data_IF_893757528519
#
_entry.id   IF_893757528519
#
_cell.length_a   1.000
_cell.length_b   1.000
_cell.length_c   1.000
_cell.angle_alpha   90.00
_cell.angle_beta   90.00
_cell.angle_gamma   90.00
#
_symmetry.space_group_name_H-M   'P 1'
#
loop_
_entity.id
_entity.type
_entity.pdbx_description
1 polymer ?
#
# COMPACT_ATOMS: atom_id res chain seq x y z
N UNK A 1 -24.36 15.13 4.31
CA UNK A 1 -23.49 15.46 5.10
C UNK A 1 -21.81 16.30 4.12
N UNK A 2 -21.46 16.99 4.48
CA UNK A 2 -20.11 17.18 3.70
C UNK A 2 -19.27 17.26 4.76
N UNK A 3 -18.46 15.90 4.05
CA UNK A 3 -17.16 15.11 4.70
C UNK A 3 -16.29 15.62 5.31
N UNK A 4 -15.05 16.04 6.09
CA UNK A 4 -14.09 16.15 6.65
C UNK A 4 -12.69 15.43 5.89
N UNK A 5 -11.63 16.12 5.70
CA UNK A 5 -10.72 15.47 5.38
C UNK A 5 -9.69 15.67 6.01
N UNK A 6 -8.63 14.28 6.81
CA UNK A 6 -7.46 14.54 7.29
C UNK A 6 -6.65 13.99 6.30
N UNK A 7 -5.29 14.62 6.02
CA UNK A 7 -4.14 14.67 5.82
C UNK A 7 -2.74 14.12 6.63
N UNK A 8 -2.33 12.94 6.18
CA UNK A 8 -0.91 13.10 7.41
C UNK A 8 0.22 12.14 6.29
N UNK A 9 1.26 12.86 6.59
CA UNK A 9 2.34 12.90 5.61
C UNK A 9 3.27 12.02 6.05
N UNK A 10 3.91 10.99 6.15
CA UNK A 10 5.02 10.52 6.75
C UNK A 10 6.00 9.53 5.98
N UNK A 11 7.17 9.80 6.15
CA UNK A 11 8.28 8.63 5.28
C UNK A 11 8.12 7.25 5.78
N UNK A 12 7.91 6.72 4.17
CA UNK A 12 8.30 5.28 3.92
C UNK A 12 6.86 4.64 3.71
N UNK A 13 6.28 3.90 3.15
CA UNK A 13 5.47 3.27 3.02
C UNK A 13 4.67 2.10 4.63
N UNK A 14 5.93 1.51 5.37
CA UNK A 14 5.74 0.45 6.26
C UNK A 14 5.02 1.69 7.39
N UNK A 15 5.82 2.46 7.91
CA UNK A 15 5.34 4.00 8.16
C UNK A 15 3.73 3.74 8.15
N UNK A 16 3.39 4.35 7.12
CA UNK A 16 2.45 4.63 6.10
C UNK A 16 1.13 3.69 6.74
N UNK A 17 1.58 2.79 6.37
CA UNK A 17 0.42 1.37 6.70
C UNK A 17 0.39 1.14 8.31
N UNK A 18 1.38 1.42 8.93
CA UNK A 18 1.32 1.47 10.49
C UNK A 18 0.60 2.58 11.05
N UNK A 19 0.99 3.35 10.45
CA UNK A 19 0.06 4.54 11.02
C UNK A 19 -1.64 4.62 10.66
N UNK A 20 -1.75 4.16 9.44
CA UNK A 20 -3.27 4.05 8.79
C UNK A 20 -4.01 3.38 9.45
N UNK A 21 -3.26 1.92 10.22
CA UNK A 21 -4.38 0.84 11.22
C UNK A 21 -4.37 1.11 12.29
N UNK A 22 -3.64 2.67 12.85
CA UNK A 22 -3.86 2.98 14.28
C UNK A 22 -4.96 4.26 14.18
N UNK A 23 -5.23 4.95 12.56
CA UNK A 23 -5.83 6.06 12.87
C UNK A 23 -7.40 5.47 13.15
N UNK A 24 -7.61 4.25 11.77
CA UNK A 24 -8.84 3.83 11.73
C UNK A 24 -9.28 2.56 13.08
N UNK A 25 -8.02 2.25 13.70
CA UNK A 25 -8.73 2.33 15.10
C UNK A 25 -8.87 2.94 16.07
N UNK A 26 -8.98 3.99 16.07
CA UNK A 26 -8.86 5.37 17.25
C UNK A 26 -10.07 6.28 16.54
N UNK A 27 -10.81 6.31 15.37
CA UNK A 27 -12.02 6.61 15.49
C UNK A 27 -12.54 5.74 13.98
N UNK A 28 -14.08 6.34 14.44
CA UNK A 28 -14.77 6.33 12.73
C UNK A 28 -14.12 7.01 11.78
N UNK A 29 -13.58 6.26 10.79
CA UNK A 29 -12.91 6.94 9.41
C UNK A 29 -12.72 6.04 8.79
N UNK A 30 -12.95 6.55 7.24
CA UNK A 30 -12.71 5.96 6.32
C UNK A 30 -11.31 6.31 5.24
N UNK A 31 -10.57 5.37 4.90
CA UNK A 31 -8.83 5.41 4.76
C UNK A 31 -9.46 5.79 3.01
N UNK A 32 -9.45 6.69 2.22
CA UNK A 32 -9.19 7.36 0.97
C UNK A 32 -8.27 7.18 0.02
N UNK A 33 -7.50 7.03 0.45
CA UNK A 33 -6.16 6.90 -0.77
C UNK A 33 -5.04 6.77 0.53
N UNK A 34 -3.79 5.70 -0.04
CA UNK A 34 -2.75 6.09 0.20
C UNK A 34 -1.84 6.32 -1.09
N UNK A 35 -0.91 7.59 -1.00
CA UNK A 35 -0.73 8.32 -2.10
C UNK A 35 1.06 8.47 -2.20
N UNK A 36 2.05 8.22 -2.71
CA UNK A 36 3.56 8.48 -2.81
C UNK A 36 3.63 9.86 -3.59
N UNK A 37 4.16 10.37 -2.78
CA UNK A 37 5.02 12.15 -3.46
C UNK A 37 6.18 11.52 -4.12
N UNK A 38 6.60 12.59 -4.67
CA UNK A 38 7.47 12.83 -5.51
C UNK A 38 8.96 12.73 -4.63
N UNK A 39 9.54 12.33 -4.36
CA UNK A 39 10.59 11.84 -4.05
C UNK A 39 10.65 11.91 -2.59
N UNK A 40 11.86 12.02 -1.93
CA UNK A 40 12.20 11.43 -0.54
C UNK A 40 11.47 10.23 0.07
N UNK A 41 10.81 9.49 -0.37
CA UNK A 41 10.06 8.29 -0.15
C UNK A 41 8.73 8.84 0.97
N UNK A 42 7.96 9.94 0.84
CA UNK A 42 7.07 10.20 1.69
C UNK A 42 5.86 9.32 1.30
N UNK A 43 4.77 9.28 1.42
CA UNK A 43 3.49 8.74 1.83
C UNK A 43 2.60 9.91 2.52
N UNK A 44 1.27 10.26 1.14
CA UNK A 44 0.44 10.43 2.04
C UNK A 44 -1.17 9.52 2.28
N UNK A 45 -1.56 9.95 3.91
CA UNK A 45 -2.39 9.17 4.08
C UNK A 45 -3.45 10.13 4.17
N UNK A 46 -4.71 9.98 3.43
CA UNK A 46 -6.19 10.42 3.34
C UNK A 46 -6.83 9.91 4.31
N UNK A 47 -7.59 9.95 4.94
CA UNK A 47 -9.02 9.55 5.57
C UNK A 47 -9.66 10.72 5.50
N UNK A 48 -11.05 10.32 5.14
CA UNK A 48 -12.57 10.90 5.19
C UNK A 48 -13.51 10.49 6.52
N UNK A 49 -14.20 11.28 7.08
CA UNK A 49 -15.51 11.18 8.27
C UNK A 49 -15.67 12.86 9.07
N UNK A 50 -16.08 12.18 10.01
CA UNK A 50 -16.75 13.49 10.98
C UNK A 50 -15.56 14.24 11.47
N UNK A 51 -15.83 15.51 11.19
CA UNK A 51 -14.74 16.47 11.90
C UNK A 51 -14.20 16.06 13.27
N UNK A 52 -14.33 15.62 14.22
CA UNK A 52 -14.29 15.21 15.84
C UNK A 52 -13.33 13.64 15.31
N UNK A 53 -13.63 12.92 14.82
CA UNK A 53 -13.38 11.61 14.32
C UNK A 53 -12.32 11.77 13.69
N UNK A 54 -11.97 12.65 12.53
CA UNK A 54 -10.93 12.67 12.12
C UNK A 54 -9.54 13.60 12.24
N UNK A 55 -10.46 14.82 13.58
CA UNK A 55 -9.10 15.46 14.47
C UNK A 55 -8.51 14.10 15.07
N UNK A 56 -9.43 13.04 15.62
CA UNK A 56 -8.67 12.15 16.53
C UNK A 56 -8.17 11.34 16.01
N UNK A 57 -8.16 10.72 14.76
CA UNK A 57 -7.64 9.83 14.29
C UNK A 57 -5.89 10.85 13.77
N UNK A 58 -6.43 11.57 12.94
CA UNK A 58 -5.30 12.45 12.45
C UNK A 58 -3.91 12.84 13.92
N UNK A 59 -4.38 13.12 14.67
CA UNK A 59 -3.75 13.26 16.37
C UNK A 59 -2.81 12.01 17.15
N UNK A 60 -3.79 11.26 16.85
CA UNK A 60 -3.40 9.77 17.14
C UNK A 60 -2.20 9.17 16.09
N UNK A 61 -2.09 9.55 14.62
CA UNK A 61 -1.71 8.43 13.67
C UNK A 61 -0.47 9.62 13.71
N UNK A 62 -0.78 10.94 14.08
CA UNK A 62 0.38 11.86 14.03
C UNK A 62 1.73 11.63 15.22
N UNK A 63 0.82 11.80 16.14
CA UNK A 63 1.75 11.45 17.62
C UNK A 63 2.96 9.72 17.61
N UNK A 64 1.77 8.61 17.13
CA UNK A 64 2.54 7.36 16.42
C UNK A 64 3.88 7.69 15.24
N UNK A 65 3.71 8.67 14.19
CA UNK A 65 4.32 8.79 13.46
C UNK A 65 5.98 9.71 14.20
N UNK A 66 5.63 10.63 14.79
CA UNK A 66 6.68 11.56 15.78
C UNK A 66 7.44 10.57 16.90
N UNK A 67 7.28 9.30 17.45
CA UNK A 67 8.20 8.20 17.96
C UNK A 67 8.72 7.37 17.10
N UNK A 68 8.25 7.45 16.09
CA UNK A 68 9.34 6.47 14.59
C UNK A 68 9.76 7.71 13.91
N UNK A 69 10.22 9.04 14.38
CA UNK A 69 10.66 10.10 13.66
C UNK A 69 10.35 10.23 12.15
N UNK A 70 9.27 9.57 11.52
CA UNK A 70 8.83 9.56 10.45
C UNK A 70 7.81 10.78 9.91
N UNK A 71 6.95 11.34 11.11
CA UNK A 71 6.29 12.12 10.80
C UNK A 71 6.94 13.47 9.90
N UNK A 72 6.16 13.55 8.65
CA UNK A 72 7.02 15.01 7.78
C UNK A 72 5.27 16.32 8.09
N UNK A 73 4.65 15.81 7.76
CA UNK A 73 2.88 16.89 8.02
C UNK A 73 1.32 15.86 8.89
N UNK A 74 0.44 16.72 8.63
CA UNK A 74 -0.48 16.72 8.66
C UNK A 74 -1.51 17.97 8.91
N UNK A 75 -2.27 17.56 8.90
CA UNK A 75 -3.36 18.54 8.78
C UNK A 75 -5.47 17.82 8.52
N UNK A 76 -6.03 18.66 8.83
CA UNK A 76 -7.21 18.21 9.03
C UNK A 76 -8.03 19.74 8.39
N UNK A 77 -9.34 19.08 7.59
CA UNK A 77 -9.85 20.32 6.70
C UNK A 77 -11.13 19.90 7.11
N UNK A 78 -12.16 20.62 8.05
CA UNK A 78 -12.96 20.19 8.29
C UNK A 78 -14.15 20.51 7.69
N UNK A 79 -14.13 21.40 6.38
CA UNK A 79 -15.16 21.46 5.39
C UNK A 79 -14.38 22.15 3.98
N UNK A 80 -13.85 20.53 3.11
CA UNK A 80 -12.99 20.71 1.87
C UNK A 80 -13.91 21.36 0.89
N UNK A 81 -12.98 22.22 -0.16
CA UNK A 81 -14.10 22.70 -1.26
C UNK A 81 -14.33 22.06 -2.03
N UNK A 82 -15.37 22.70 -2.86
CA UNK A 82 -15.68 21.13 -4.36
C UNK A 82 -14.88 20.94 -4.99
N UNK A 83 -15.01 19.67 -5.49
CA UNK A 83 -14.08 18.92 -5.92
C UNK A 83 -12.63 18.62 -5.55
N UNK A 84 -12.43 18.88 -4.55
CA UNK A 84 -11.29 18.53 -3.91
C UNK A 84 -11.48 16.75 -3.15
N UNK A 85 -12.76 16.64 -3.00
CA UNK A 85 -12.87 14.78 -2.61
C UNK A 85 -13.22 14.80 -4.16
N UNK A 86 -12.38 13.69 -4.79
CA UNK A 86 -12.93 12.80 -5.67
C UNK A 86 -12.25 11.47 -5.78
N UNK A 87 -12.32 10.97 -4.70
CA UNK A 87 -12.41 9.67 -4.01
C UNK A 87 -13.24 8.90 -4.32
N UNK A 88 -14.93 8.83 -4.97
CA UNK A 88 -15.59 7.64 -4.22
C UNK A 88 -14.59 6.71 -3.26
N UNK A 89 -15.39 6.30 -2.21
CA UNK A 89 -14.91 5.58 -1.60
C UNK A 89 -14.89 3.73 -2.38
N UNK A 90 -13.94 3.20 -2.19
CA UNK A 90 -14.02 1.85 -2.97
C UNK A 90 -14.90 1.26 -2.44
N UNK A 91 -16.06 0.63 -3.11
CA UNK A 91 -17.37 -0.31 -2.60
C UNK A 91 -17.14 -0.84 -1.75
N UNK A 92 -17.56 -0.89 -0.71
CA UNK A 92 -17.24 -1.85 0.53
C UNK A 92 -16.79 -3.76 -0.29
N UNK A 93 -15.87 -3.86 0.22
CA UNK A 93 -15.44 -5.33 -0.15
C UNK A 93 -16.29 -6.47 0.38
N UNK A 94 -17.45 -6.52 -0.11
CA UNK A 94 -18.67 -7.36 0.20
C UNK A 94 -17.67 -8.43 -0.05
N UNK A 95 -17.30 -8.80 1.31
CA UNK A 95 -17.02 -10.30 1.76
C UNK A 95 -18.31 -11.09 1.71
N UNK A 96 -18.54 -11.81 0.59
CA UNK A 96 -19.84 -12.91 0.95
C UNK A 96 -18.74 -14.05 1.84
N UNK A 97 -19.68 -14.11 2.50
CA UNK A 97 -18.94 -15.35 3.38
C UNK A 97 -19.19 -16.47 2.46
N UNK A 98 -17.64 -16.93 1.17
CA UNK A 98 -17.30 -18.13 0.94
C UNK A 98 -18.42 -19.16 2.16
N UNK A 99 -18.76 -20.28 1.39
CA UNK A 99 -19.87 -20.89 2.46
C UNK A 99 -18.46 -21.86 2.84
N UNK A 100 -18.52 -22.18 4.60
CA UNK A 100 -18.13 -22.96 5.38
C UNK A 100 -17.82 -24.31 4.11
N UNK A 101 -16.72 -24.70 3.89
CA UNK A 101 -17.07 -25.87 2.90
C UNK A 101 -16.87 -26.94 4.66
N UNK A 102 -18.17 -27.54 4.60
CA UNK A 102 -17.83 -28.71 5.76
C UNK A 102 -17.39 -29.85 4.99
N UNK A 103 -16.70 -30.87 5.84
CA UNK A 103 -16.36 -31.93 6.35
C UNK A 103 -15.75 -33.12 5.69
N UNK A 104 -14.49 -32.77 6.22
CA UNK A 104 -13.19 -33.81 6.12
C UNK A 104 -14.39 -35.52 5.78
N UNK A 105 -13.88 -35.89 4.95
CA UNK A 105 -13.12 -37.51 4.65
C UNK A 105 -12.83 -38.03 4.12
N UNK A 106 -11.65 -39.06 4.70
CA UNK A 106 -10.74 -39.27 4.02
C UNK A 106 -10.91 -40.50 2.73
N UNK A 107 -9.94 -40.70 1.80
CA UNK A 107 -9.55 -41.61 1.14
C UNK A 107 -8.33 -41.73 -0.22
N UNK A 108 -7.01 -41.96 0.34
CA UNK A 108 -6.49 -42.85 -0.70
C UNK A 108 -6.53 -43.41 -1.96
N UNK A 109 -5.88 -43.04 -2.94
CA UNK A 109 -5.57 -43.49 -4.29
C UNK A 109 -4.35 -43.05 -5.28
N UNK A 110 -3.21 -43.63 -5.09
CA UNK A 110 -2.78 -43.48 -6.67
C UNK A 110 -2.46 -43.15 -8.01
N UNK A 111 -1.71 -42.49 -8.82
CA UNK A 111 -0.67 -42.65 -9.70
C UNK A 111 -0.60 -41.40 -10.51
N UNK A 112 0.47 -41.70 -10.48
CA UNK A 112 1.38 -41.24 -12.02
C UNK A 112 0.85 -40.26 -12.72
N UNK A 113 1.37 -38.82 -13.34
CA UNK A 113 1.93 -38.50 -15.21
C UNK A 113 3.11 -37.42 -14.70
N UNK A 114 3.82 -37.23 -15.68
CA UNK A 114 4.90 -36.23 -15.55
C UNK A 114 4.70 -35.51 -16.51
N UNK A 115 4.49 -33.94 -16.13
CA UNK A 115 4.84 -32.85 -16.95
C UNK A 115 5.39 -31.65 -16.50
N UNK A 116 6.73 -31.43 -17.25
CA UNK A 116 7.67 -30.15 -16.95
C UNK A 116 7.54 -28.63 -16.89
N UNK A 117 8.75 -28.67 -15.82
CA UNK A 117 8.64 -26.67 -15.52
C UNK A 117 8.20 -26.29 -16.83
N UNK A 118 7.49 -25.27 -17.46
CA UNK A 118 8.02 -24.26 -18.24
C UNK A 118 8.82 -23.03 -17.43
N UNK A 119 9.98 -23.04 -18.17
CA UNK A 119 10.71 -22.33 -17.48
C UNK A 119 10.37 -20.72 -17.83
N UNK A 120 9.59 -19.87 -17.22
CA UNK A 120 9.49 -18.38 -17.59
C UNK A 120 10.93 -18.08 -16.90
N UNK A 121 11.44 -17.40 -18.60
CA UNK A 121 13.29 -16.83 -18.55
C UNK A 121 13.17 -15.39 -17.37
N UNK A 122 13.60 -15.85 -16.46
CA UNK A 122 13.82 -14.66 -15.45
C UNK A 122 14.60 -13.58 -15.59
N UNK A 123 13.67 -12.34 -15.85
CA UNK A 123 14.32 -10.91 -16.21
C UNK A 123 14.86 -10.88 -14.87
N UNK A 124 16.01 -10.94 -14.66
CA UNK A 124 17.10 -10.70 -13.28
C UNK A 124 16.48 -9.19 -13.03
N UNK A 125 16.91 -8.24 -13.94
CA UNK A 125 16.71 -6.82 -14.15
C UNK A 125 16.13 -5.96 -15.05
N UNK A 126 14.68 -5.66 -13.72
CA UNK A 126 13.59 -4.70 -14.52
C UNK A 126 13.89 -3.80 -14.84
N UNK A 127 15.51 -2.54 -15.03
CA UNK A 127 15.93 -1.50 -15.85
C UNK A 127 16.69 -1.45 -16.53
N UNK A 128 17.55 -2.76 -16.83
CA UNK A 128 18.41 -2.81 -18.35
C UNK A 128 17.36 -3.99 -19.02
N UNK A 129 16.22 -4.69 -18.58
CA UNK A 129 15.37 -5.83 -19.67
C UNK A 129 16.63 -7.32 -19.84
N UNK A 130 17.91 -6.74 -19.77
CA UNK A 130 19.00 -7.88 -20.23
C UNK A 130 18.90 -9.69 -19.12
N UNK A 131 18.61 -10.45 -19.95
CA UNK A 131 18.36 -11.72 -18.70
C UNK A 131 19.90 -12.44 -18.12
N UNK A 132 20.67 -11.74 -18.88
CA UNK A 132 22.45 -12.00 -18.34
C UNK A 132 22.79 -11.03 -17.07
N UNK A 133 22.10 -10.14 -16.57
CA UNK A 133 22.25 -9.10 -15.61
C UNK A 133 22.08 -9.64 -14.21
N UNK A 134 23.42 -9.83 -13.09
CA UNK A 134 23.39 -10.25 -11.83
C UNK A 134 22.31 -10.00 -11.24
N UNK A 135 22.02 -8.02 -11.23
CA UNK A 135 21.10 -7.37 -10.34
C UNK A 135 19.94 -7.87 -10.17
N UNK A 136 18.73 -7.99 -9.35
CA UNK A 136 17.71 -8.35 -8.99
C UNK A 136 16.70 -7.29 -8.93
N UNK A 137 15.37 -7.41 -8.60
CA UNK A 137 14.78 -6.22 -8.14
C UNK A 137 15.11 -5.93 -6.87
N UNK A 138 15.12 -4.53 -6.11
CA UNK A 138 15.64 -3.97 -5.17
C UNK A 138 17.10 -3.47 -5.01
N UNK A 139 17.63 -4.20 -5.41
CA UNK A 139 18.81 -4.21 -5.18
C UNK A 139 19.44 -2.80 -6.03
N UNK A 140 20.70 -2.03 -5.40
CA UNK A 140 21.20 -1.06 -6.20
C UNK A 140 21.55 -0.63 -7.40
N UNK A 141 21.18 -0.18 -8.23
CA UNK A 141 21.38 0.51 -10.29
C UNK A 141 23.06 0.18 -9.79
N UNK A 142 23.45 0.71 -9.45
CA UNK A 142 25.35 0.25 -9.64
C UNK A 142 25.93 -1.31 -9.91
N UNK A 143 24.60 -1.92 -9.45
CA UNK A 143 25.28 -3.67 -9.46
C UNK A 143 24.63 -4.04 -11.27
N UNK A 144 23.87 -3.18 -11.35
CA UNK A 144 23.01 -3.53 -13.14
C UNK A 144 24.68 -2.95 -14.02
N UNK A 145 24.40 -3.73 -14.99
CA UNK A 145 25.63 -4.08 -16.47
C UNK A 145 25.56 -3.05 -17.25
N UNK A 146 24.52 -2.25 -17.04
CA UNK A 146 23.93 -1.29 -18.46
C UNK A 146 23.66 0.23 -16.70
N UNK A 147 24.58 0.52 -16.25
CA UNK A 147 23.75 1.61 -15.04
C UNK A 147 23.57 3.10 -15.77
N UNK A 148 24.28 3.07 -17.09
CA UNK A 148 23.60 4.52 -18.02
C UNK A 148 22.58 4.40 -18.73
N UNK A 149 22.14 3.28 -18.59
CA UNK A 149 20.92 3.08 -19.94
C UNK A 149 19.95 2.53 -19.31
N UNK A 150 18.46 2.68 -20.17
CA UNK A 150 17.27 2.08 -19.50
C UNK A 150 16.69 1.49 -20.98
N UNK A 151 16.51 -0.25 -20.65
CA UNK A 151 15.65 -0.35 -21.53
C UNK A 151 16.40 -0.85 -23.20
N UNK A 152 17.54 -0.85 -22.98
CA UNK A 152 18.24 -0.87 -24.74
C UNK A 152 19.02 -2.09 -23.83
N UNK A 153 18.31 -3.19 -25.04
CA UNK A 153 19.41 -4.20 -24.63
C UNK A 153 19.86 -4.76 -25.94
#
# INVERSE_FOLDING_TARGET
MKQSLGLLEVCGLALAISCADIMAKSASITLLALEKTNGSGWMVIKITGDVASVQAAITTGAHFAEQRNGLVAHKVIARPGEGILLAEPPPPSVIEPEPEASEIADVVSEATAEEAPQESELVSCNLCLDPKCPRQKGEPRTLCIHPGKRGEA
#
